data_IF_304460095207
#
_entry.id   IF_304460095207
#
_cell.length_a   1.000
_cell.length_b   1.000
_cell.length_c   1.000
_cell.angle_alpha   90.00
_cell.angle_beta   90.00
_cell.angle_gamma   90.00
#
_symmetry.space_group_name_H-M   'P 1'
#
loop_
_entity.id
_entity.type
_entity.pdbx_description
1 polymer ?
#
# COMPACT_ATOMS: atom_id res chain seq x y z
N UNK A 1 -56.50 -24.20 -1.62
CA UNK A 1 -56.21 -23.27 -2.55
C UNK A 1 -56.17 -22.17 -1.38
N UNK A 2 -55.00 -21.17 -1.98
CA UNK A 2 -54.99 -19.60 -1.88
C UNK A 2 -55.55 -19.32 0.06
N UNK A 3 -54.34 -18.31 0.26
CA UNK A 3 -52.86 -17.69 0.25
C UNK A 3 -52.49 -17.10 1.14
N UNK A 4 -50.67 -17.11 1.20
CA UNK A 4 -49.98 -16.52 1.48
C UNK A 4 -50.11 -15.06 2.06
N UNK A 5 -49.60 -14.91 3.48
CA UNK A 5 -49.93 -13.67 4.39
C UNK A 5 -48.45 -13.04 4.03
N UNK A 6 -48.57 -11.99 3.68
CA UNK A 6 -47.07 -10.90 3.52
C UNK A 6 -46.27 -11.34 4.22
N UNK A 7 -44.95 -11.53 3.61
CA UNK A 7 -43.78 -11.15 4.57
C UNK A 7 -44.03 -9.60 4.94
N UNK A 8 -43.31 -9.66 5.88
CA UNK A 8 -43.29 -8.38 7.12
C UNK A 8 -41.19 -8.81 6.95
N UNK A 9 -40.93 -7.50 6.26
CA UNK A 9 -39.36 -7.36 6.09
C UNK A 9 -38.71 -6.71 7.58
N UNK A 10 -38.05 -8.09 8.49
CA UNK A 10 -37.28 -7.80 9.73
C UNK A 10 -35.51 -7.50 9.11
N UNK A 11 -35.52 -6.58 8.45
CA UNK A 11 -33.59 -6.44 8.08
C UNK A 11 -33.28 -6.07 9.29
N UNK A 12 -32.85 -7.28 9.69
CA UNK A 12 -31.89 -7.41 11.09
C UNK A 12 -30.60 -6.35 10.43
N UNK A 13 -30.46 -5.54 10.44
CA UNK A 13 -28.85 -4.69 11.01
C UNK A 13 -28.47 -4.99 11.80
N UNK A 14 -27.60 -6.22 11.57
CA UNK A 14 -26.42 -6.14 12.83
C UNK A 14 -25.89 -5.39 12.99
N UNK A 15 -26.23 -4.54 14.02
CA UNK A 15 -25.31 -3.69 14.98
C UNK A 15 -24.15 -3.98 14.89
N UNK A 16 -22.62 -3.84 13.83
CA UNK A 16 -21.61 -3.51 13.91
C UNK A 16 -20.74 -2.32 14.21
N UNK A 17 -20.78 -2.26 15.82
CA UNK A 17 -20.77 -1.03 16.31
C UNK A 17 -19.34 -0.06 15.88
N UNK A 18 -19.28 1.47 15.66
CA UNK A 18 -18.66 2.34 15.71
C UNK A 18 -17.30 2.23 16.88
N UNK A 19 -16.66 1.20 16.87
CA UNK A 19 -15.89 1.11 17.82
C UNK A 19 -14.29 1.05 18.01
N UNK A 20 -14.01 1.15 16.48
CA UNK A 20 -12.37 1.13 15.87
C UNK A 20 -12.15 2.30 15.33
N UNK A 21 -12.73 3.17 14.48
CA UNK A 21 -12.70 4.18 13.85
C UNK A 21 -12.70 5.14 14.62
N UNK A 22 -12.30 5.79 15.85
CA UNK A 22 -11.85 7.04 16.22
C UNK A 22 -10.56 6.97 16.82
N UNK A 23 -10.04 5.48 16.97
CA UNK A 23 -8.59 5.85 16.98
C UNK A 23 -7.40 5.48 15.77
N UNK A 24 -7.92 5.44 14.78
CA UNK A 24 -7.44 5.76 13.81
C UNK A 24 -7.46 7.22 12.96
N UNK A 25 -8.91 7.99 13.08
CA UNK A 25 -8.81 9.18 12.76
C UNK A 25 -7.87 10.08 13.64
N UNK A 26 -8.08 9.73 14.80
CA UNK A 26 -7.41 10.99 15.85
C UNK A 26 -5.72 10.59 15.59
N UNK A 27 -5.26 9.52 14.90
CA UNK A 27 -3.76 8.91 14.84
C UNK A 27 -3.50 10.04 13.10
N UNK A 28 -4.45 9.30 12.71
CA UNK A 28 -4.44 10.26 10.99
C UNK A 28 -4.28 11.53 11.26
N UNK A 29 -5.12 12.46 12.01
CA UNK A 29 -5.40 13.90 12.23
C UNK A 29 -4.12 14.56 12.39
N UNK A 30 -3.58 14.24 13.54
CA UNK A 30 -2.09 14.46 14.40
C UNK A 30 -0.83 14.09 14.21
N UNK A 31 -0.80 12.84 13.19
CA UNK A 31 0.81 12.48 12.84
C UNK A 31 1.02 12.82 11.31
N UNK A 32 0.58 12.72 10.44
CA UNK A 32 0.83 13.62 9.79
C UNK A 32 1.71 14.24 9.89
N UNK A 33 2.71 14.34 9.27
CA UNK A 33 4.13 15.17 9.65
C UNK A 33 3.67 16.80 8.85
N UNK A 34 3.81 17.23 10.03
CA UNK A 34 2.83 18.75 9.79
C UNK A 34 3.52 19.69 8.35
N UNK A 35 4.01 18.72 7.49
CA UNK A 35 4.45 19.32 6.34
C UNK A 35 3.62 19.12 5.61
N UNK A 36 3.01 17.78 5.68
CA UNK A 36 1.78 17.23 4.69
C UNK A 36 0.54 17.71 5.38
N UNK A 37 -0.63 18.22 4.81
CA UNK A 37 -1.68 18.71 5.19
C UNK A 37 -2.71 17.87 3.98
N UNK A 38 -3.19 16.81 4.44
CA UNK A 38 -4.35 16.03 3.31
C UNK A 38 -5.34 16.75 3.73
N UNK A 39 -6.23 16.63 2.61
CA UNK A 39 -8.00 17.49 2.53
C UNK A 39 -8.85 15.92 2.76
N UNK A 40 -9.57 16.10 3.07
CA UNK A 40 -11.28 15.17 3.91
C UNK A 40 -11.23 14.25 2.80
N UNK A 41 -11.31 14.46 1.64
CA UNK A 41 -11.38 13.55 0.38
C UNK A 41 -9.89 12.33 0.65
N UNK A 42 -8.76 12.87 0.30
CA UNK A 42 -7.75 12.25 0.98
C UNK A 42 -7.72 11.16 2.33
N UNK A 43 -7.49 11.71 2.98
CA UNK A 43 -7.94 11.17 4.28
C UNK A 43 -8.99 10.06 4.60
N UNK A 44 -10.15 10.26 4.06
CA UNK A 44 -11.30 9.24 3.70
C UNK A 44 -10.95 8.28 2.98
N UNK A 45 -9.73 8.74 1.69
CA UNK A 45 -9.36 7.41 0.60
C UNK A 45 -8.42 6.67 1.49
N UNK A 46 -7.72 7.25 2.49
CA UNK A 46 -6.91 6.27 3.76
C UNK A 46 -6.70 5.84 4.40
N UNK A 47 -7.96 6.09 5.06
CA UNK A 47 -8.59 5.42 6.38
C UNK A 47 -8.56 4.17 6.32
N UNK A 48 -9.39 3.32 5.33
CA UNK A 48 -9.47 2.08 5.65
C UNK A 48 -7.69 1.39 5.47
N UNK A 49 -6.99 2.04 4.71
CA UNK A 49 -5.47 1.53 5.18
C UNK A 49 -4.50 1.71 6.15
N UNK A 50 -5.12 2.88 6.49
CA UNK A 50 -3.95 3.40 7.69
C UNK A 50 -4.35 2.72 9.05
N UNK A 51 -5.88 1.77 9.19
CA UNK A 51 -6.13 1.75 10.06
C UNK A 51 -5.66 -0.27 9.68
N UNK A 52 -5.70 -0.55 8.96
CA UNK A 52 -4.91 -1.67 8.21
C UNK A 52 -3.07 -1.59 8.57
N UNK A 53 -2.69 -0.73 8.41
CA UNK A 53 -1.17 -0.55 8.61
C UNK A 53 -0.78 -0.68 10.46
N UNK A 54 -1.72 0.23 11.04
CA UNK A 54 -1.96 -0.14 12.36
C UNK A 54 -2.19 -1.48 13.24
N UNK A 55 -3.21 -2.27 12.56
CA UNK A 55 -3.33 -3.19 13.16
C UNK A 55 -2.42 -4.34 12.53
N UNK A 56 -1.78 -4.13 11.89
CA UNK A 56 -0.42 -5.11 11.24
C UNK A 56 1.09 -4.64 12.03
N UNK A 57 1.15 -3.42 12.65
CA UNK A 57 1.84 -3.14 13.91
C UNK A 57 2.78 -2.23 13.01
N UNK A 58 2.62 -1.64 12.41
CA UNK A 58 3.23 -0.36 11.55
C UNK A 58 3.29 0.82 12.50
N UNK A 59 5.20 1.23 11.81
CA UNK A 59 5.74 2.21 12.86
C UNK A 59 5.11 3.69 12.25
N UNK A 60 4.82 4.49 13.52
CA UNK A 60 4.41 5.73 13.06
C UNK A 60 5.82 6.76 12.04
N UNK A 61 6.72 6.34 12.65
CA UNK A 61 8.04 7.27 11.69
C UNK A 61 8.64 6.64 10.17
N UNK A 62 8.33 5.64 9.97
CA UNK A 62 7.51 4.63 8.79
C UNK A 62 6.80 5.18 8.20
N UNK A 63 5.50 5.23 8.95
CA UNK A 63 4.07 6.00 7.88
C UNK A 63 4.36 7.59 8.06
N UNK A 64 4.69 8.42 8.82
CA UNK A 64 5.46 9.40 8.31
C UNK A 64 6.40 9.80 6.93
N UNK A 65 7.15 8.89 6.86
CA UNK A 65 8.32 9.06 5.91
C UNK A 65 7.64 8.38 5.26
N UNK A 66 6.85 7.76 4.60
CA UNK A 66 5.96 7.02 3.40
C UNK A 66 5.12 8.34 2.96
N UNK A 67 4.31 9.42 4.07
CA UNK A 67 3.45 10.31 3.31
C UNK A 67 4.00 11.70 2.84
N UNK A 68 5.16 11.71 3.41
CA UNK A 68 5.92 12.74 2.92
C UNK A 68 6.30 12.96 1.89
N UNK A 69 7.50 10.91 1.43
CA UNK A 69 7.20 10.66 0.32
C UNK A 69 6.33 10.85 -1.26
N UNK A 70 5.29 10.16 -0.57
CA UNK A 70 4.15 10.06 -1.60
C UNK A 70 3.71 11.70 -2.09
N UNK A 71 3.64 12.18 -1.00
CA UNK A 71 3.69 14.17 -1.31
C UNK A 71 4.47 14.42 -2.17
N UNK A 72 5.76 14.45 -2.01
CA UNK A 72 6.92 14.80 -2.49
C UNK A 72 7.20 14.29 -4.07
N UNK A 73 6.53 13.31 -4.54
CA UNK A 73 6.31 12.97 -5.71
C UNK A 73 4.83 12.97 -6.46
N UNK A 74 3.92 13.80 -5.96
CA UNK A 74 2.70 13.58 -6.75
C UNK A 74 2.11 12.85 -6.50
N UNK A 75 1.76 11.66 -5.82
CA UNK A 75 1.30 10.83 -5.38
C UNK A 75 0.45 10.74 -3.96
N UNK A 76 -0.75 11.49 -4.54
CA UNK A 76 -2.16 11.53 -3.73
C UNK A 76 -3.36 10.59 -4.02
N UNK A 77 -4.49 11.11 -2.92
CA UNK A 77 -5.38 10.66 -2.67
C UNK A 77 -5.19 9.05 -2.95
N UNK A 78 -5.99 8.57 -4.13
CA UNK A 78 -5.87 7.19 -4.12
C UNK A 78 -4.55 6.41 -4.73
N UNK A 79 -3.74 7.15 -5.05
CA UNK A 79 -2.92 6.71 -5.18
C UNK A 79 -2.12 7.04 -3.84
N UNK A 80 -1.99 7.16 -3.15
CA UNK A 80 -1.43 6.93 -1.01
C UNK A 80 -1.90 5.76 -1.20
N UNK A 81 -3.14 5.77 -1.26
CA UNK A 81 -4.11 4.49 -0.36
C UNK A 81 -3.55 3.26 -1.28
N UNK A 82 -3.25 3.20 -2.42
CA UNK A 82 -2.94 2.37 -3.26
C UNK A 82 -1.24 1.83 -3.24
N UNK A 83 -0.54 2.56 -2.51
CA UNK A 83 0.84 2.22 -2.11
C UNK A 83 0.82 1.79 -0.95
N UNK A 84 0.14 2.83 -0.02
CA UNK A 84 0.07 2.11 1.33
C UNK A 84 -0.58 0.74 1.49
N UNK A 85 -1.54 0.17 0.82
CA UNK A 85 -2.28 -0.75 0.41
C UNK A 85 -1.46 -2.15 0.04
N UNK A 86 0.04 -1.65 -0.55
CA UNK A 86 1.05 -2.10 -1.15
C UNK A 86 2.43 -2.22 0.12
N UNK A 87 2.16 -1.61 0.99
CA UNK A 87 3.02 -1.61 2.29
C UNK A 87 2.19 -2.76 3.08
N UNK A 88 1.12 -2.72 3.10
CA UNK A 88 -0.14 -3.59 4.23
C UNK A 88 0.29 -4.96 3.86
N UNK A 89 0.28 -5.11 2.27
CA UNK A 89 0.60 -6.59 1.65
C UNK A 89 2.09 -7.17 2.28
N UNK A 90 2.43 -6.17 2.27
CA UNK A 90 4.30 -6.78 2.13
C UNK A 90 4.36 -7.41 3.56
N UNK A 91 3.76 -6.09 4.47
CA UNK A 91 4.11 -6.52 6.42
C UNK A 91 3.14 -7.64 6.40
N UNK A 92 2.32 -8.12 5.90
CA UNK A 92 1.11 -9.21 5.94
C UNK A 92 1.88 -10.30 5.67
N UNK A 93 2.96 -10.44 4.67
CA UNK A 93 3.56 -11.36 4.33
C UNK A 93 5.03 -11.46 4.93
N UNK A 94 5.22 -10.38 6.14
CA UNK A 94 5.62 -10.61 7.38
C UNK A 94 7.12 -9.91 6.99
N UNK A 95 7.35 -9.01 5.85
CA UNK A 95 8.27 -8.23 5.44
C UNK A 95 8.04 -6.65 7.09
N UNK A 96 9.05 -6.27 7.84
CA UNK A 96 8.78 -5.24 8.62
C UNK A 96 8.32 -4.04 8.52
N UNK A 97 7.88 -2.64 9.03
CA UNK A 97 6.95 -2.10 8.06
C UNK A 97 7.86 -1.35 7.68
N UNK A 98 8.97 -1.16 8.11
CA UNK A 98 10.33 -0.25 7.88
C UNK A 98 11.31 -0.51 6.11
N UNK A 99 10.81 -1.58 6.52
CA UNK A 99 11.07 -2.55 5.03
C UNK A 99 10.47 -2.24 4.37
N UNK A 100 9.21 -2.79 4.50
CA UNK A 100 8.39 -2.37 2.87
C UNK A 100 7.99 -0.93 2.90
N UNK A 101 7.90 -0.44 3.90
CA UNK A 101 8.01 1.21 3.39
C UNK A 101 9.30 1.25 2.47
N UNK A 102 10.38 1.25 2.99
CA UNK A 102 11.56 1.36 1.82
C UNK A 102 11.32 1.02 0.50
N UNK A 103 10.85 -0.40 0.39
CA UNK A 103 10.93 -0.93 -0.60
C UNK A 103 10.06 0.15 -1.61
N UNK A 104 8.76 0.45 -0.93
CA UNK A 104 8.17 1.16 -1.88
C UNK A 104 8.10 2.53 -2.01
N UNK A 105 8.97 3.10 -1.25
CA UNK A 105 9.95 4.61 -1.39
C UNK A 105 10.81 4.85 -2.43
N UNK A 106 11.96 3.93 -2.59
CA UNK A 106 12.41 3.65 -3.33
C UNK A 106 11.93 3.28 -4.45
N UNK A 107 11.46 2.49 -4.82
CA UNK A 107 10.36 2.44 -6.07
C UNK A 107 9.55 3.44 -6.92
N UNK A 108 8.95 4.27 -5.73
CA UNK A 108 8.29 5.35 -6.02
C UNK A 108 9.32 6.65 -6.97
N UNK A 109 10.41 6.37 -5.78
CA UNK A 109 11.82 7.60 -6.23
C UNK A 109 12.58 7.53 -7.49
N UNK A 110 12.23 6.03 -7.69
CA UNK A 110 12.96 5.38 -9.38
C UNK A 110 12.32 5.61 -10.65
N UNK A 111 10.31 5.71 -10.08
CA UNK A 111 9.50 6.19 -10.62
C UNK A 111 9.22 7.60 -11.67
N UNK A 112 10.36 8.13 -10.43
CA UNK A 112 9.95 9.67 -10.11
C UNK A 112 10.51 10.16 -11.43
N UNK A 113 12.66 9.91 -10.69
CA UNK A 113 13.41 10.04 -12.16
C UNK A 113 13.41 9.41 -12.82
N UNK A 114 12.88 8.29 -13.52
CA UNK A 114 12.56 7.77 -14.65
C UNK A 114 11.92 8.69 -15.50
N UNK A 115 10.76 9.39 -14.87
CA UNK A 115 9.59 10.11 -15.72
C UNK A 115 10.65 11.38 -15.23
N UNK A 116 11.06 12.41 -14.88
CA UNK A 116 11.49 13.16 -15.07
C UNK A 116 12.51 13.26 -16.42
N UNK A 117 13.90 12.30 -16.60
CA UNK A 117 14.65 11.91 -17.17
C UNK A 117 14.19 12.00 -18.36
N UNK A 118 13.05 11.72 -18.91
CA UNK A 118 12.28 11.08 -19.88
C UNK A 118 11.32 12.11 -20.19
N UNK A 119 11.39 13.22 -19.17
CA UNK A 119 10.25 14.24 -19.97
C UNK A 119 8.70 13.84 -19.38
N UNK A 120 8.45 12.70 -18.83
CA UNK A 120 7.29 12.69 -18.65
C UNK A 120 6.44 12.78 -17.66
N UNK A 121 5.24 13.05 -17.67
CA UNK A 121 4.32 13.44 -16.45
C UNK A 121 3.04 12.11 -16.27
N UNK A 122 3.63 11.40 -15.43
CA UNK A 122 2.47 10.14 -15.58
C UNK A 122 1.88 10.50 -14.46
N UNK A 123 0.51 10.02 -14.79
CA UNK A 123 -1.01 10.03 -13.70
C UNK A 123 -0.43 9.18 -12.62
N UNK A 124 -1.41 9.66 -11.56
CA UNK A 124 -0.72 9.00 -10.30
C UNK A 124 -1.36 7.37 -10.35
N UNK A 125 -2.12 7.12 -11.01
CA UNK A 125 -2.54 5.93 -11.27
C UNK A 125 -1.34 5.02 -11.99
N UNK A 126 -0.87 5.55 -13.09
CA UNK A 126 0.28 5.14 -13.93
C UNK A 126 1.55 4.95 -12.67
N UNK A 127 1.70 5.81 -12.05
CA UNK A 127 2.76 5.82 -11.30
C UNK A 127 2.65 4.80 -10.02
N UNK A 128 1.49 4.37 -9.35
CA UNK A 128 0.80 3.08 -8.36
C UNK A 128 1.08 2.08 -9.26
N UNK A 129 0.42 1.40 -10.56
CA UNK A 129 1.06 0.34 -11.59
C UNK A 129 2.46 0.35 -11.58
N UNK A 130 3.17 1.29 -11.99
CA UNK A 130 4.60 1.11 -11.96
C UNK A 130 5.32 0.69 -10.74
N UNK A 131 5.23 1.04 -9.89
CA UNK A 131 5.62 0.81 -8.25
C UNK A 131 5.58 -0.49 -8.07
N UNK A 132 3.86 -0.80 -8.41
CA UNK A 132 3.65 -2.26 -7.92
C UNK A 132 4.44 -3.05 -8.63
N UNK A 133 4.54 -2.84 -10.42
CA UNK A 133 5.29 -3.92 -10.86
C UNK A 133 6.87 -3.95 -10.44
N UNK A 134 7.43 -2.87 -10.18
CA UNK A 134 8.82 -2.67 -9.79
C UNK A 134 8.85 -3.63 -8.53
N UNK A 135 7.80 -3.42 -7.56
CA UNK A 135 8.26 -4.46 -6.33
C UNK A 135 7.96 -6.36 -6.37
N UNK A 136 7.25 -6.36 -7.23
CA UNK A 136 6.47 -7.56 -7.31
C UNK A 136 8.06 -8.02 -8.48
N UNK A 137 8.50 -7.51 -9.48
CA UNK A 137 9.64 -7.87 -10.06
C UNK A 137 11.15 -8.19 -9.29
N UNK A 138 11.29 -7.13 -8.29
CA UNK A 138 12.17 -7.24 -7.00
C UNK A 138 12.12 -8.27 -6.13
N UNK A 139 10.74 -8.56 -6.05
CA UNK A 139 10.16 -9.98 -4.83
C UNK A 139 10.81 -11.14 -5.94
N UNK A 140 9.95 -11.42 -7.05
CA UNK A 140 10.24 -12.40 -8.12
C UNK A 140 11.92 -12.83 -8.43
N UNK A 141 12.48 -11.60 -8.28
CA UNK A 141 13.72 -11.78 -8.76
C UNK A 141 14.56 -12.89 -7.78
N UNK A 142 14.19 -12.44 -6.61
CA UNK A 142 14.68 -13.03 -5.33
C UNK A 142 14.04 -14.55 -5.09
N UNK A 143 13.27 -14.36 -5.47
CA UNK A 143 12.51 -16.37 -5.31
C UNK A 143 12.76 -17.16 -6.74
N UNK A 144 14.08 -16.82 -7.10
CA UNK A 144 14.32 -17.37 -8.62
C UNK A 144 15.17 -18.72 -7.81
N UNK A 145 15.07 -20.00 -7.98
CA UNK A 145 15.71 -21.32 -7.48
C UNK A 145 17.29 -20.73 -8.20
N UNK A 146 18.29 -20.79 -6.73
CA UNK A 146 19.48 -20.71 -7.21
C UNK A 146 19.69 -21.89 -8.67
N UNK A 147 19.82 -21.93 -9.53
CA UNK A 147 20.27 -23.02 -10.22
C UNK A 147 21.76 -24.12 -10.13
N UNK A 148 21.33 -25.32 -10.04
CA UNK A 148 22.35 -25.62 -8.91
C UNK A 148 23.48 -25.77 -10.49
N UNK A 149 25.13 -24.86 -9.64
CA UNK A 149 26.15 -25.20 -10.41
C UNK A 149 26.07 -26.23 -11.58
N UNK A 150 26.09 -26.21 -12.76
CA UNK A 150 26.69 -27.77 -13.74
C UNK A 150 27.79 -27.68 -14.23
N UNK A 151 28.77 -28.15 -12.88
CA UNK A 151 30.18 -28.39 -13.12
C UNK A 151 30.44 -29.38 -14.30
N UNK A 152 30.22 -29.08 -15.52
CA UNK A 152 30.65 -29.97 -16.24
C UNK A 152 32.19 -29.87 -17.30
N UNK A 153 32.75 -30.34 -16.45
CA UNK A 153 34.73 -30.42 -16.68
C UNK A 153 34.31 -31.09 -18.17
N UNK A 154 35.62 -30.22 -18.81
CA UNK A 154 35.21 -31.20 -20.27
C UNK A 154 36.58 -32.34 -20.08
N UNK A 155 36.05 -33.87 -20.02
CA UNK A 155 36.65 -34.45 -20.29
C UNK A 155 37.59 -34.82 -21.68
N UNK A 156 39.23 -34.89 -21.25
CA UNK A 156 40.10 -34.69 -22.27
C UNK A 156 39.99 -36.10 -23.11
N UNK A 157 39.78 -35.73 -24.75
CA UNK A 157 40.41 -36.58 -25.53
C UNK A 157 41.30 -36.30 -26.68
#
# INVERSE_FOLDING_TARGET
MRYIILGLLTLVLALSGPVAVSAAEKIIGDQLSGKVVLTETEKAALEAELARYCALGGSSDSLRSLIDCYAANDCRGECMADLLGLVNSRIKDGISSEKAAGEVMTALVSVRDYSRSKNLKPSPQEIARTVRANIEKSSASASAPKEPASSSSPMVR
#
